data_IF_830747278388
#
_entry.id   IF_830747278388
#
_cell.length_a   1.000
_cell.length_b   1.000
_cell.length_c   1.000
_cell.angle_alpha   90.00
_cell.angle_beta   90.00
_cell.angle_gamma   90.00
#
_symmetry.space_group_name_H-M   'P 1'
#
loop_
_entity.id
_entity.type
_entity.pdbx_description
1 polymer ?
#
# COMPACT_ATOMS: atom_id res chain seq x y z
N UNK A 1 3.62 -11.04 -6.83
CA UNK A 1 4.04 -10.06 -7.85
C UNK A 1 2.76 -9.22 -8.88
N UNK A 2 2.70 -8.17 -8.49
CA UNK A 2 1.73 -7.57 -9.43
C UNK A 2 2.66 -7.56 -10.85
N UNK A 3 1.71 -7.62 -11.84
CA UNK A 3 2.11 -7.01 -13.25
C UNK A 3 3.17 -5.68 -13.47
N UNK A 4 2.57 -4.88 -12.83
CA UNK A 4 3.00 -3.57 -12.96
C UNK A 4 4.70 -3.55 -12.10
N UNK A 5 4.54 -3.69 -10.80
CA UNK A 5 5.77 -4.52 -10.18
C UNK A 5 6.88 -4.91 -10.68
N UNK A 6 6.79 -6.00 -11.47
CA UNK A 6 7.41 -6.47 -12.33
C UNK A 6 8.17 -5.63 -13.53
N UNK A 7 7.20 -4.45 -14.28
CA UNK A 7 7.77 -3.50 -15.38
C UNK A 7 8.73 -2.22 -14.43
N UNK A 8 8.17 -2.12 -13.50
CA UNK A 8 9.22 -1.15 -12.22
C UNK A 8 10.70 -1.32 -11.56
N UNK A 9 10.61 -3.01 -11.07
CA UNK A 9 11.74 -2.90 -10.49
C UNK A 9 13.16 -3.41 -11.79
N UNK A 10 13.00 -2.96 -12.82
CA UNK A 10 13.65 -2.82 -14.23
C UNK A 10 14.42 -1.67 -14.22
N UNK A 11 14.06 -0.71 -14.03
CA UNK A 11 13.92 0.67 -14.22
C UNK A 11 14.42 1.82 -13.14
N UNK A 12 13.91 0.97 -11.79
CA UNK A 12 14.40 1.59 -10.25
C UNK A 12 15.53 1.50 -10.53
N UNK A 13 16.23 2.51 -10.36
CA UNK A 13 17.99 3.07 -9.65
C UNK A 13 17.68 3.12 -8.28
N UNK A 14 16.27 3.08 -7.48
CA UNK A 14 16.44 2.99 -6.31
C UNK A 14 16.27 2.13 -5.74
N UNK A 15 16.83 0.77 -5.40
CA UNK A 15 16.70 -0.75 -4.45
C UNK A 15 16.12 -0.30 -3.46
N UNK A 16 16.41 0.35 -2.43
CA UNK A 16 15.37 0.56 -1.17
C UNK A 16 13.71 0.71 -1.43
N UNK A 17 13.33 1.52 -2.54
CA UNK A 17 12.20 1.96 -2.91
C UNK A 17 11.65 0.76 -3.98
N UNK A 18 11.77 -0.07 -4.43
CA UNK A 18 11.85 -1.02 -5.18
C UNK A 18 11.02 -2.40 -4.01
N UNK A 19 11.92 -2.57 -3.03
CA UNK A 19 11.87 -3.22 -1.78
C UNK A 19 10.30 -2.85 -1.16
N UNK A 20 10.17 -1.84 -1.10
CA UNK A 20 9.19 -0.80 -0.47
C UNK A 20 7.94 -1.30 -1.54
N UNK A 21 7.76 -0.88 -2.45
CA UNK A 21 6.83 -1.15 -3.59
C UNK A 21 6.46 -2.89 -3.62
N UNK A 22 7.62 -3.75 -3.60
CA UNK A 22 7.08 -5.27 -3.56
C UNK A 22 6.51 -5.48 -2.19
N UNK A 23 6.75 -5.14 -1.16
CA UNK A 23 6.04 -5.23 0.21
C UNK A 23 4.54 -4.78 0.30
N UNK A 24 4.42 -3.51 -0.19
CA UNK A 24 3.26 -3.25 -0.12
C UNK A 24 2.67 -4.06 -1.39
N UNK A 25 2.66 -3.91 -2.48
CA UNK A 25 1.73 -5.39 -3.40
C UNK A 25 1.67 -6.67 -2.60
N UNK A 26 1.98 -7.13 -1.77
CA UNK A 26 1.76 -8.46 -0.81
C UNK A 26 0.54 -7.77 0.19
N UNK A 27 1.31 -6.74 0.68
CA UNK A 27 -0.04 -6.18 1.88
C UNK A 27 -1.53 -6.08 1.20
N UNK A 28 -0.92 -5.69 0.14
CA UNK A 28 -2.45 -4.78 -0.91
C UNK A 28 -3.66 -5.93 -1.04
N UNK A 29 -2.40 -7.11 -1.92
CA UNK A 29 -3.09 -8.27 -1.95
C UNK A 29 -4.05 -9.04 -0.56
N UNK A 30 -3.24 -9.07 0.26
CA UNK A 30 -3.44 -9.84 1.31
C UNK A 30 -5.13 -9.31 1.93
N UNK A 31 -5.12 -7.79 1.66
CA UNK A 31 -5.92 -6.61 2.39
C UNK A 31 -7.37 -6.43 1.06
N UNK A 32 -7.13 -6.98 0.09
CA UNK A 32 -8.26 -7.04 -1.11
C UNK A 32 -8.69 -8.62 -1.01
N UNK A 33 -7.85 -9.85 -0.70
CA UNK A 33 -8.17 -11.15 -0.67
C UNK A 33 -9.35 -10.97 0.87
N UNK A 34 -8.83 -10.60 1.50
CA UNK A 34 -9.41 -10.75 3.10
C UNK A 34 -10.70 -9.72 2.86
N UNK A 35 -10.81 -8.39 2.57
CA UNK A 35 -12.08 -7.92 2.46
C UNK A 35 -12.90 -8.67 1.20
N UNK A 36 -12.66 -8.76 0.22
CA UNK A 36 -13.61 -9.76 -0.77
C UNK A 36 -13.53 -10.89 -0.41
N UNK A 37 -13.45 -11.57 0.93
CA UNK A 37 -13.76 -12.59 1.67
C UNK A 37 -13.43 -13.80 0.72
N UNK A 38 -11.86 -13.90 -0.01
CA UNK A 38 -11.17 -14.60 -1.13
C UNK A 38 -10.29 -15.19 -0.43
N UNK A 39 -9.99 -15.41 1.30
CA UNK A 39 -9.16 -15.50 2.14
C UNK A 39 -9.26 -15.21 3.37
N UNK A 40 -9.07 -16.01 4.29
CA UNK A 40 -9.64 -16.33 5.45
C UNK A 40 -8.31 -15.29 6.38
N UNK A 41 -9.03 -14.95 7.43
CA UNK A 41 -7.75 -13.95 8.36
C UNK A 41 -7.12 -14.86 8.67
N UNK A 42 -7.13 -15.85 9.43
CA UNK A 42 -6.32 -16.96 9.70
C UNK A 42 -5.41 -17.69 8.58
N UNK A 43 -5.56 -17.55 7.21
CA UNK A 43 -3.97 -17.24 6.19
C UNK A 43 -3.30 -15.70 6.12
N UNK A 44 -3.95 -14.47 6.31
CA UNK A 44 -3.90 -13.29 6.32
C UNK A 44 -2.77 -13.07 7.13
N UNK A 45 -3.01 -13.72 8.35
CA UNK A 45 -2.25 -13.49 9.97
C UNK A 45 -0.44 -13.06 9.63
N UNK A 46 -0.31 -14.58 8.93
CA UNK A 46 1.38 -14.74 9.01
C UNK A 46 1.86 -13.50 8.08
N UNK A 47 1.54 -13.62 6.62
CA UNK A 47 1.73 -13.04 5.87
C UNK A 47 1.59 -11.40 6.47
N UNK A 48 0.65 -11.10 6.90
CA UNK A 48 0.11 -10.06 7.72
C UNK A 48 1.52 -9.08 8.94
N UNK A 49 1.70 -10.62 9.49
CA UNK A 49 3.00 -9.98 10.44
C UNK A 49 4.49 -9.88 10.16
N UNK A 50 4.60 -10.34 8.73
CA UNK A 50 5.87 -10.63 8.00
C UNK A 50 5.72 -8.81 7.71
N UNK A 51 4.93 -8.47 6.80
CA UNK A 51 5.03 -7.48 5.67
C UNK A 51 4.93 -6.58 6.76
N UNK A 52 3.79 -6.09 7.55
CA UNK A 52 3.33 -5.10 8.31
C UNK A 52 4.41 -4.00 8.99
N UNK A 53 5.25 -4.95 10.00
CA UNK A 53 6.28 -4.35 11.07
C UNK A 53 7.40 -3.74 10.06
N UNK A 54 7.79 -4.51 9.08
CA UNK A 54 8.77 -3.88 7.93
C UNK A 54 8.21 -2.87 7.51
N UNK A 55 7.26 -2.51 6.53
CA UNK A 55 6.68 -1.54 5.73
C UNK A 55 6.56 -0.77 6.73
N UNK A 56 5.53 -0.64 8.47
CA UNK A 56 5.55 0.87 9.39
C UNK A 56 7.16 1.11 9.34
N UNK A 57 7.81 0.85 9.74
CA UNK A 57 9.47 1.09 9.69
C UNK A 57 10.02 1.65 8.48
N UNK A 58 9.63 1.16 7.65
CA UNK A 58 10.20 2.00 6.19
C UNK A 58 9.69 2.98 6.29
N UNK A 59 8.13 3.36 6.08
CA UNK A 59 7.86 4.69 5.47
C UNK A 59 7.63 5.60 6.14
N UNK A 60 8.10 5.66 7.23
CA UNK A 60 8.75 7.17 7.59
C UNK A 60 9.62 7.79 6.61
N UNK A 61 10.22 6.99 5.62
CA UNK A 61 11.67 7.71 4.87
C UNK A 61 10.66 7.92 3.63
N UNK A 62 9.56 7.37 3.18
CA UNK A 62 8.95 7.50 1.98
C UNK A 62 7.83 8.29 2.32
N UNK A 63 7.07 9.02 3.40
CA UNK A 63 6.20 9.71 3.73
C UNK A 63 6.06 10.96 3.13
N UNK A 64 6.49 11.70 3.65
CA UNK A 64 7.36 13.19 2.65
C UNK A 64 7.58 13.14 1.36
N UNK A 65 7.79 12.07 0.69
CA UNK A 65 8.47 11.55 -0.61
C UNK A 65 7.19 11.62 -1.16
N UNK A 66 6.03 10.59 -0.60
CA UNK A 66 4.54 10.35 -0.84
C UNK A 66 4.03 10.92 -0.93
N UNK A 67 3.98 12.58 -0.03
CA UNK A 67 2.92 13.62 0.47
C UNK A 67 2.15 14.29 -0.95
N UNK A 68 3.06 15.00 -1.86
CA UNK A 68 3.01 15.53 -3.10
C UNK A 68 1.77 14.73 -4.12
N UNK A 69 2.16 13.57 -4.06
CA UNK A 69 1.55 12.19 -4.90
C UNK A 69 0.38 11.56 -4.34
N UNK A 70 0.34 11.25 -2.98
CA UNK A 70 -1.19 10.99 -2.49
C UNK A 70 -2.26 12.05 -2.26
N UNK A 71 -1.67 13.53 -1.91
CA UNK A 71 -2.52 14.66 -2.05
C UNK A 71 -3.61 14.92 -3.18
N UNK A 72 -2.72 14.38 -4.85
CA UNK A 72 -3.06 14.60 -5.61
C UNK A 72 -4.09 13.51 -6.30
N UNK A 73 -4.37 12.04 -5.40
CA UNK A 73 -5.46 11.13 -5.68
C UNK A 73 -6.45 11.98 -5.11
N UNK A 74 -7.50 10.87 -5.48
CA UNK A 74 -9.04 10.63 -5.11
C UNK A 74 -9.11 9.34 -4.24
N UNK A 75 -10.10 9.29 -3.05
CA UNK A 75 -10.11 8.17 -2.05
C UNK A 75 -11.88 8.68 -2.48
N UNK A 76 -12.85 7.89 -2.44
CA UNK A 76 -14.32 8.22 -2.97
C UNK A 76 -14.71 9.37 -3.52
N UNK A 77 -13.80 9.27 -4.07
CA UNK A 77 -14.52 10.71 -5.17
C UNK A 77 -13.68 11.62 -4.60
N UNK A 78 -13.49 11.90 -3.57
CA UNK A 78 -12.63 13.32 -2.67
C UNK A 78 -11.17 12.90 -3.00
N UNK A 79 -10.54 14.66 -3.11
CA UNK A 79 -9.06 14.35 -3.12
C UNK A 79 -8.72 13.95 -1.82
N UNK A 80 -8.05 13.41 -1.76
CA UNK A 80 -7.11 12.26 -0.34
C UNK A 80 -6.65 13.19 0.38
N UNK A 81 -7.22 13.49 1.65
CA UNK A 81 -7.07 14.60 2.87
C UNK A 81 -6.04 14.03 4.00
N UNK A 82 -6.43 12.72 3.81
CA UNK A 82 -5.06 11.70 4.87
C UNK A 82 -4.59 10.73 3.95
N UNK A 83 -3.49 10.78 4.58
CA UNK A 83 -2.40 9.98 4.18
C UNK A 83 -3.10 8.39 4.33
N UNK A 84 -3.08 8.15 2.94
CA UNK A 84 -3.88 6.88 2.59
C UNK A 84 -2.98 5.46 2.63
N UNK A 85 -1.56 5.71 2.88
CA UNK A 85 -0.76 4.79 3.42
C UNK A 85 -0.43 4.77 4.78
N UNK A 86 -0.59 5.38 5.75
CA UNK A 86 -0.32 5.62 7.46
C UNK A 86 -1.67 4.79 7.45
N UNK A 87 -3.08 5.48 7.03
CA UNK A 87 -4.51 4.67 6.90
C UNK A 87 -4.23 3.70 7.08
N UNK A 88 -3.63 2.73 5.91
CA UNK A 88 -3.60 1.80 5.76
C UNK A 88 -2.29 0.93 7.30
N UNK A 89 -1.64 1.55 7.19
CA UNK A 89 -0.49 0.87 8.20
C UNK A 89 -0.92 1.11 9.62
N UNK A 90 -2.05 1.42 10.16
CA UNK A 90 -2.80 1.72 11.66
C UNK A 90 -3.31 0.32 11.81
N UNK A 91 -3.84 -0.37 10.51
CA UNK A 91 -4.75 -1.27 11.09
C UNK A 91 -3.76 -2.23 11.93
N UNK A 92 -4.28 -2.63 13.15
CA UNK A 92 -3.09 -3.69 13.89
C UNK A 92 -3.29 -5.34 13.67
N UNK A 93 -4.30 -5.25 12.71
CA UNK A 93 -4.58 -7.02 12.23
C UNK A 93 -5.22 -7.18 10.79
N UNK A 94 -5.29 -8.32 10.56
CA UNK A 94 -6.05 -8.70 9.40
C UNK A 94 -7.36 -8.54 9.81
N UNK A 95 -7.73 -9.02 11.04
CA UNK A 95 -9.15 -8.44 11.07
C UNK A 95 -9.86 -6.99 10.91
N UNK A 96 -8.81 -5.94 10.93
CA UNK A 96 -9.12 -5.05 11.28
C UNK A 96 -9.35 -4.52 9.74
N UNK A 97 -9.22 -5.80 8.71
CA UNK A 97 -9.74 -4.91 7.69
C UNK A 97 -10.60 -5.22 7.13
N UNK A 98 -11.81 -6.41 7.86
CA UNK A 98 -13.04 -6.77 7.59
C UNK A 98 -13.82 -5.57 8.20
N UNK A 99 -14.84 -4.48 7.59
CA UNK A 99 -15.50 -3.66 8.02
C UNK A 99 -15.25 -2.01 8.10
N UNK A 100 -13.56 -2.21 7.60
CA UNK A 100 -12.44 -0.88 7.64
C UNK A 100 -13.19 -0.55 6.10
N UNK A 101 -14.02 -0.03 6.17
CA UNK A 101 -14.67 0.41 4.67
C UNK A 101 -13.75 1.83 4.15
N UNK A 102 -13.37 2.89 5.16
CA UNK A 102 -12.54 3.81 5.09
C UNK A 102 -11.26 3.21 4.06
N UNK A 103 -10.26 2.44 5.23
CA UNK A 103 -8.82 1.79 4.45
C UNK A 103 -8.73 1.34 3.22
N UNK A 104 -10.27 0.37 2.83
CA UNK A 104 -10.38 0.13 1.95
C UNK A 104 -10.44 0.77 0.47
N UNK A 105 -11.31 1.92 0.73
CA UNK A 105 -11.68 3.48 -0.34
C UNK A 105 -10.18 3.79 -0.73
N UNK A 106 -9.32 3.79 0.27
CA UNK A 106 -8.07 4.66 0.18
C UNK A 106 -6.85 3.30 0.07
N UNK A 107 -7.25 2.26 -0.20
CA UNK A 107 -6.44 0.93 -0.94
C UNK A 107 -6.01 1.68 -2.60
N UNK A 108 -7.54 2.49 -3.57
CA UNK A 108 -6.42 2.98 -5.09
C UNK A 108 -5.75 3.86 -4.85
N UNK A 109 -5.95 5.14 -3.74
CA UNK A 109 -5.39 6.15 -3.55
C UNK A 109 -3.49 6.31 -3.28
N UNK A 110 -3.25 4.77 -2.72
CA UNK A 110 -1.75 4.85 -2.11
C UNK A 110 -1.41 4.00 -3.47
N UNK A 111 -2.05 3.24 -4.12
CA UNK A 111 -1.55 2.63 -5.56
C UNK A 111 -1.30 3.80 -6.51
N UNK A 112 -2.32 4.81 -6.49
CA UNK A 112 -2.16 5.54 -7.52
C UNK A 112 -0.76 6.35 -7.35
N UNK A 113 -0.75 6.98 -6.29
CA UNK A 113 0.56 7.71 -5.72
C UNK A 113 2.13 7.29 -5.56
N UNK A 114 1.96 5.89 -5.35
CA UNK A 114 3.46 4.73 -6.05
C UNK A 114 3.55 4.87 -7.36
N UNK A 115 2.43 4.57 -8.01
CA UNK A 115 2.45 4.91 -9.31
C UNK A 115 2.97 6.19 -10.33
N UNK A 116 2.10 7.19 -9.45
CA UNK A 116 2.68 8.59 -9.73
C UNK A 116 4.22 9.03 -9.56
N UNK A 117 4.75 8.85 -8.86
CA UNK A 117 6.03 8.87 -8.37
C UNK A 117 6.92 8.21 -8.76
N UNK A 118 6.77 6.67 -9.60
CA UNK A 118 7.63 5.76 -10.61
C UNK A 118 7.49 6.85 -11.34
N UNK A 119 6.54 7.25 -11.75
CA UNK A 119 6.41 8.04 -13.38
C UNK A 119 7.46 8.79 -13.18
N UNK A 120 7.46 9.81 -11.82
CA UNK A 120 8.45 10.62 -11.92
C UNK A 120 9.61 10.97 -12.03
N UNK A 121 10.04 9.38 -11.95
CA UNK A 121 11.63 8.87 -11.63
C UNK A 121 12.02 8.48 -13.31
N UNK A 122 11.27 8.18 -14.04
CA UNK A 122 11.62 8.27 -14.91
C UNK A 122 12.50 9.18 -16.08
#
# INVERSE_FOLDING_TARGET
MNPFTRFLSQWSQNRPFAEFVEQWDQLELVVVRVHRKKMPVAEAEPIFAEVWPWLRQQYWQWEEVLRPYWQQTKAAGELTQTDPFQLLLDLEAPNAILGNWRAMQHLPAAREALNRYLRDQE
#
